data_IF_513446336506
#
_entry.id   IF_513446336506
#
_cell.length_a   1.000
_cell.length_b   1.000
_cell.length_c   1.000
_cell.angle_alpha   90.00
_cell.angle_beta   90.00
_cell.angle_gamma   90.00
#
_symmetry.space_group_name_H-M   'P 1'
#
loop_
_entity.id
_entity.type
_entity.pdbx_description
1 polymer ?
#
# COMPACT_ATOMS: atom_id res chain seq x y z
N UNK A 1 20.80 -22.19 -3.38
CA UNK A 1 19.93 -21.43 -3.72
C UNK A 1 18.76 -21.55 -2.82
N UNK A 2 18.60 -20.68 -1.72
CA UNK A 2 17.64 -20.34 -0.42
C UNK A 2 16.57 -20.83 -1.03
N UNK A 3 15.45 -21.06 -0.43
CA UNK A 3 13.81 -21.23 -0.66
C UNK A 3 13.22 -20.08 -0.82
N UNK A 4 13.59 -18.71 -0.59
CA UNK A 4 13.49 -17.73 -0.84
C UNK A 4 13.60 -17.46 -2.46
N UNK A 5 14.94 -17.69 -2.97
CA UNK A 5 15.22 -17.66 -4.18
C UNK A 5 14.56 -18.51 -5.84
N UNK A 6 14.23 -19.47 -5.15
CA UNK A 6 13.63 -20.53 -5.61
C UNK A 6 11.65 -19.88 -5.82
N UNK A 7 11.34 -19.51 -4.40
CA UNK A 7 9.83 -18.41 -4.94
C UNK A 7 9.57 -17.27 -5.38
N UNK A 8 10.50 -16.65 -5.36
CA UNK A 8 10.44 -15.43 -5.66
C UNK A 8 9.92 -14.87 -7.52
N UNK A 9 9.15 -13.92 -7.62
CA UNK A 9 8.62 -13.79 -8.92
C UNK A 9 9.23 -12.21 -9.69
N UNK A 10 9.99 -11.97 -8.82
CA UNK A 10 10.85 -10.76 -9.06
C UNK A 10 12.57 -11.31 -9.02
N UNK A 11 13.19 -11.49 -10.26
CA UNK A 11 14.77 -11.45 -10.68
C UNK A 11 15.39 -11.03 -9.58
N UNK A 12 15.20 -9.61 -9.37
CA UNK A 12 16.37 -8.37 -8.49
C UNK A 12 15.84 -8.52 -7.30
N UNK A 13 14.92 -9.31 -7.22
CA UNK A 13 14.49 -8.85 -5.38
C UNK A 13 15.69 -10.07 -4.57
N UNK A 14 15.92 -9.83 -3.62
CA UNK A 14 17.09 -10.57 -2.82
C UNK A 14 16.54 -10.60 -1.59
N UNK A 15 16.26 -11.54 -0.56
CA UNK A 15 15.67 -12.13 0.45
C UNK A 15 16.14 -10.48 1.47
N UNK A 16 17.26 -10.20 1.78
CA UNK A 16 17.82 -9.34 2.66
C UNK A 16 16.85 -7.86 2.14
N UNK A 17 16.76 -7.71 0.97
CA UNK A 17 16.10 -6.47 0.49
C UNK A 17 14.29 -6.38 0.81
N UNK A 18 13.87 -8.28 0.14
CA UNK A 18 12.62 -7.92 1.08
C UNK A 18 12.26 -7.94 2.26
N UNK A 19 13.33 -8.72 3.17
CA UNK A 19 12.88 -8.34 4.55
C UNK A 19 13.09 -7.29 5.30
N UNK A 20 14.26 -6.48 4.49
CA UNK A 20 14.28 -5.00 4.80
C UNK A 20 13.00 -3.86 4.68
N UNK A 21 12.50 -4.17 3.30
CA UNK A 21 11.70 -3.30 2.95
C UNK A 21 9.69 -4.02 3.67
N UNK A 22 10.18 -5.22 3.68
CA UNK A 22 8.93 -5.55 4.55
C UNK A 22 8.79 -5.18 5.80
N UNK A 23 9.34 -5.13 6.77
CA UNK A 23 9.47 -4.75 7.68
C UNK A 23 9.36 -3.24 7.68
N UNK A 24 9.78 -2.39 7.24
CA UNK A 24 9.78 -0.78 6.86
C UNK A 24 8.31 -0.07 6.71
N UNK A 25 7.84 -1.61 5.76
CA UNK A 25 6.55 -1.09 5.23
C UNK A 25 5.26 -1.43 6.66
N UNK A 26 5.93 -2.93 7.01
CA UNK A 26 5.03 -3.10 8.29
C UNK A 26 4.91 -1.97 9.47
N UNK A 27 6.17 -1.10 9.67
CA UNK A 27 5.74 -0.28 10.38
C UNK A 27 4.70 1.11 10.44
N UNK A 28 5.08 1.45 8.67
CA UNK A 28 4.57 2.62 7.94
C UNK A 28 3.03 2.42 7.85
N UNK A 29 2.75 1.32 7.84
CA UNK A 29 1.06 0.50 7.86
C UNK A 29 0.32 0.54 9.08
N UNK A 30 1.30 0.44 10.53
CA UNK A 30 0.69 0.69 11.61
C UNK A 30 0.17 2.31 12.26
N UNK A 31 0.61 3.17 11.76
CA UNK A 31 0.54 4.97 11.87
C UNK A 31 -0.95 4.87 11.61
N UNK A 32 -1.53 5.57 12.24
CA UNK A 32 -2.83 5.99 12.42
C UNK A 32 -2.52 7.55 11.75
N UNK A 33 -2.44 7.67 10.38
CA UNK A 33 -2.17 9.37 9.71
C UNK A 33 -3.13 10.04 10.35
N UNK A 34 -4.55 9.53 10.63
CA UNK A 34 -5.69 10.88 10.98
C UNK A 34 -5.29 11.18 12.42
N UNK A 35 -4.30 10.33 12.99
CA UNK A 35 -4.61 11.33 14.13
C UNK A 35 -3.22 12.06 14.56
N UNK A 36 -2.43 11.77 13.83
CA UNK A 36 -1.23 12.77 13.39
C UNK A 36 -1.27 14.34 13.73
N UNK A 37 -1.11 14.81 14.95
CA UNK A 37 -1.09 16.29 15.08
C UNK A 37 -0.60 17.13 13.95
N UNK A 38 -1.24 17.58 13.48
CA UNK A 38 -0.68 18.98 12.14
C UNK A 38 0.65 19.61 13.01
N UNK A 39 2.01 19.78 12.63
CA UNK A 39 2.50 20.53 12.39
C UNK A 39 2.25 22.14 12.48
N UNK A 40 2.87 23.13 13.57
CA UNK A 40 2.18 24.20 13.17
C UNK A 40 2.71 25.12 12.06
N UNK A 41 4.11 24.84 11.79
CA UNK A 41 4.55 25.29 10.15
C UNK A 41 3.95 24.98 9.52
N UNK A 42 2.84 23.88 9.06
CA UNK A 42 1.44 23.73 8.44
C UNK A 42 0.46 24.67 8.14
N UNK A 43 -0.12 24.58 9.49
CA UNK A 43 -0.89 25.69 9.77
C UNK A 43 -0.27 27.03 9.86
N UNK A 44 0.16 27.65 9.77
CA UNK A 44 1.12 29.34 9.40
C UNK A 44 1.73 29.33 8.00
N UNK A 45 1.10 28.08 7.16
CA UNK A 45 1.49 28.20 5.86
C UNK A 45 0.04 28.66 4.95
N UNK A 46 -0.02 29.73 4.22
CA UNK A 46 -1.46 30.36 3.90
C UNK A 46 -2.02 28.98 2.15
N UNK A 47 -1.18 28.26 1.92
CA UNK A 47 -1.58 27.49 1.09
C UNK A 47 -1.44 25.90 1.09
N UNK A 48 -0.97 25.60 1.93
CA UNK A 48 -0.77 24.53 2.65
C UNK A 48 -2.31 24.16 3.76
N UNK A 49 -1.88 24.60 4.83
CA UNK A 49 -3.03 23.91 5.81
C UNK A 49 -3.43 22.66 6.03
N UNK A 50 -4.22 22.70 6.80
CA UNK A 50 -4.32 21.23 7.79
C UNK A 50 -5.12 19.75 6.73
N UNK A 51 -5.91 20.33 5.96
CA UNK A 51 -6.76 19.49 5.09
C UNK A 51 -5.61 18.81 4.14
N UNK A 52 -4.81 19.76 3.60
CA UNK A 52 -3.79 19.07 2.74
C UNK A 52 -2.81 18.71 3.07
N UNK A 53 -2.38 18.38 4.44
CA UNK A 53 -1.23 17.57 5.16
C UNK A 53 -2.05 16.20 5.20
N UNK A 54 -3.01 16.34 5.71
CA UNK A 54 -3.58 14.60 6.02
C UNK A 54 -3.81 14.12 4.77
N UNK A 55 -4.16 14.35 3.63
CA UNK A 55 -4.16 13.95 2.37
C UNK A 55 -3.11 13.99 1.76
N UNK A 56 -1.99 14.48 2.33
CA UNK A 56 -0.75 13.61 1.77
C UNK A 56 -0.23 13.02 2.57
N UNK A 57 -0.45 12.62 4.09
CA UNK A 57 -0.37 11.43 5.05
C UNK A 57 -0.74 10.14 4.16
N UNK A 58 -2.21 10.54 4.19
CA UNK A 58 -2.68 9.22 3.47
C UNK A 58 -2.58 9.21 1.93
N UNK A 59 -2.18 9.90 1.25
CA UNK A 59 -1.80 9.06 0.10
C UNK A 59 -0.28 8.73 -0.24
N UNK A 60 0.71 8.83 0.97
CA UNK A 60 1.72 8.52 1.02
C UNK A 60 1.21 6.60 1.75
N UNK A 61 0.42 6.31 2.93
CA UNK A 61 -0.22 5.37 3.61
C UNK A 61 -0.31 4.67 2.35
N UNK A 62 -1.55 5.00 1.40
CA UNK A 62 -1.58 4.36 0.30
C UNK A 62 -0.84 3.79 -0.78
N UNK A 63 0.73 4.72 -1.17
CA UNK A 63 0.83 4.22 -1.59
C UNK A 63 2.19 2.76 -1.33
N UNK A 64 2.55 3.27 0.36
CA UNK A 64 2.95 2.22 1.16
C UNK A 64 2.39 0.87 0.73
N UNK A 65 0.90 1.16 1.14
CA UNK A 65 0.00 -0.46 1.04
C UNK A 65 0.29 -0.97 -0.35
N UNK A 66 0.08 -0.01 -1.29
CA UNK A 66 0.30 -0.92 -2.28
C UNK A 66 1.84 -1.59 -2.85
N UNK A 67 3.13 -0.73 -2.34
CA UNK A 67 4.18 -1.24 -2.76
C UNK A 67 4.79 -2.22 -1.94
N UNK A 68 3.55 -2.40 -0.86
CA UNK A 68 3.53 -3.41 0.27
C UNK A 68 3.03 -4.91 -0.72
N UNK A 69 2.15 -4.80 -1.12
CA UNK A 69 1.32 -5.36 -1.97
C UNK A 69 2.25 -6.60 -3.13
N UNK A 70 2.61 -5.19 -3.89
CA UNK A 70 3.70 -5.52 -5.35
C UNK A 70 5.21 -6.30 -4.32
N UNK A 71 5.48 -6.55 -3.19
CA UNK A 71 6.95 -6.57 -2.83
C UNK A 71 6.19 -8.29 -2.22
N UNK A 72 5.04 -8.29 -1.76
CA UNK A 72 4.43 -9.57 -1.17
C UNK A 72 4.32 -10.93 -2.58
N UNK A 73 3.86 -10.26 -3.56
CA UNK A 73 3.69 -10.65 -4.91
C UNK A 73 5.29 -11.00 -5.20
N UNK A 74 6.18 -9.84 -5.35
CA UNK A 74 7.21 -9.91 -6.24
C UNK A 74 8.26 -10.83 -5.05
N UNK A 75 8.01 -11.43 -3.97
CA UNK A 75 8.82 -11.85 -3.29
C UNK A 75 8.13 -13.64 -2.97
N UNK A 76 7.10 -14.00 -3.57
CA UNK A 76 6.45 -15.61 -4.27
C UNK A 76 5.57 -15.66 -3.18
N UNK A 77 4.95 -14.92 -2.35
CA UNK A 77 4.77 -15.22 -0.94
C UNK A 77 3.23 -16.01 -1.75
N UNK A 78 2.40 -16.54 -0.84
CA UNK A 78 0.96 -17.45 -0.91
C UNK A 78 0.16 -16.81 -1.28
N UNK A 79 -0.41 -16.84 -2.43
CA UNK A 79 -1.70 -15.92 -2.92
C UNK A 79 -2.69 -15.66 -1.60
N UNK A 80 -3.01 -16.25 -0.61
CA UNK A 80 -3.88 -16.04 0.46
C UNK A 80 -3.41 -14.26 0.96
N UNK A 81 -2.00 -14.49 1.58
CA UNK A 81 -1.15 -13.21 1.88
C UNK A 81 -1.19 -12.07 0.81
N UNK A 82 -0.88 -12.71 -0.41
CA UNK A 82 -1.31 -10.93 -1.12
C UNK A 82 -2.83 -10.84 -1.44
N UNK A 83 -3.44 -11.26 -1.90
CA UNK A 83 -4.97 -11.14 -1.41
C UNK A 83 -5.38 -10.45 -0.48
N UNK A 84 -5.31 -10.78 1.09
CA UNK A 84 -5.32 -10.34 2.12
C UNK A 84 -4.81 -9.06 2.16
N UNK A 85 -3.44 -8.65 2.03
CA UNK A 85 -3.10 -7.19 2.31
C UNK A 85 -3.38 -6.28 0.90
N UNK A 86 -4.05 -7.13 -0.66
CA UNK A 86 -5.11 -5.98 -1.14
C UNK A 86 -6.07 -5.49 -1.08
N UNK A 87 -6.88 -6.40 -0.27
CA UNK A 87 -8.38 -5.99 0.41
C UNK A 87 -7.80 -4.90 1.36
N UNK A 88 -6.64 -4.96 2.63
CA UNK A 88 -6.03 -4.16 3.28
C UNK A 88 -5.94 -2.67 2.55
N UNK A 89 -5.53 -2.92 1.25
CA UNK A 89 -4.86 -1.48 0.59
C UNK A 89 -5.93 -1.31 0.20
N UNK A 90 -6.84 -1.41 -0.68
CA UNK A 90 -8.54 -1.06 -1.10
C UNK A 90 -9.39 -0.83 -0.19
N UNK A 91 -9.23 -1.24 1.04
CA UNK A 91 -10.12 -0.61 2.48
C UNK A 91 -9.27 0.98 2.97
N UNK A 92 -8.14 0.94 2.70
CA UNK A 92 -7.66 1.86 2.78
C UNK A 92 -7.78 3.25 1.50
N UNK A 93 -7.74 3.12 0.85
CA UNK A 93 -8.02 3.96 -0.63
C UNK A 93 -9.45 4.60 -0.21
N UNK A 94 -10.49 3.37 0.29
CA UNK A 94 -12.03 3.58 0.35
C UNK A 94 -12.13 4.20 0.95
N UNK A 95 -11.82 4.52 2.37
CA UNK A 95 -11.14 5.08 3.38
C UNK A 95 -11.26 6.94 3.43
N UNK A 96 -10.03 6.97 2.24
CA UNK A 96 -9.99 8.38 1.59
C UNK A 96 -10.36 8.81 1.29
N UNK A 97 -10.59 8.31 0.09
CA UNK A 97 -11.61 8.89 -1.32
C UNK A 97 -13.01 8.54 -1.03
N UNK A 98 -13.59 8.38 -0.10
CA UNK A 98 -15.17 8.47 0.47
C UNK A 98 -15.85 7.59 -1.36
N UNK A 99 -15.48 7.18 -1.62
CA UNK A 99 -15.66 5.91 -3.13
C UNK A 99 -16.41 4.58 -2.41
N UNK A 100 -17.45 4.56 -2.67
CA UNK A 100 -17.99 3.35 -2.65
C UNK A 100 -17.10 2.06 -3.63
N UNK A 101 -16.19 1.37 -3.39
CA UNK A 101 -16.03 0.34 -4.76
C UNK A 101 -16.75 -0.46 -5.00
N UNK A 102 -17.29 -0.75 -6.67
CA UNK A 102 -18.62 -1.48 -7.06
C UNK A 102 -18.78 -2.62 -6.11
N UNK A 103 -19.11 -3.13 -5.40
CA UNK A 103 -19.55 -4.46 -4.58
C UNK A 103 -19.64 -5.51 -5.44
N UNK A 104 -20.13 -5.21 -7.01
CA UNK A 104 -20.06 -6.01 -7.79
C UNK A 104 -19.10 -6.02 -9.03
N UNK A 105 -17.79 -6.94 -8.75
CA UNK A 105 -16.55 -7.61 -9.42
C UNK A 105 -15.45 -6.88 -9.97
N UNK A 106 -14.73 -7.00 -9.31
CA UNK A 106 -13.59 -6.95 -9.64
C UNK A 106 -13.36 -8.10 -8.97
N UNK A 107 -13.01 -9.42 -9.47
CA UNK A 107 -12.27 -10.26 -8.96
C UNK A 107 -10.81 -10.32 -8.90
N UNK A 108 -10.01 -9.76 -7.81
CA UNK A 108 -8.84 -9.50 -7.92
C UNK A 108 -7.66 -10.52 -8.40
N UNK A 109 -7.96 -11.58 -9.11
CA UNK A 109 -7.00 -12.67 -9.44
C UNK A 109 -7.58 -12.18 -11.27
N UNK A 110 -8.24 -12.02 -12.03
CA UNK A 110 -8.65 -11.48 -13.32
C UNK A 110 -7.77 -10.34 -13.60
N UNK A 111 -7.01 -10.61 -14.87
CA UNK A 111 -6.00 -9.86 -15.66
C UNK A 111 -6.04 -8.44 -15.15
N UNK A 112 -7.42 -8.14 -15.40
CA UNK A 112 -7.62 -6.79 -15.70
C UNK A 112 -7.83 -5.92 -14.16
N UNK A 113 -7.51 -7.21 -13.14
CA UNK A 113 -7.64 -6.27 -11.82
C UNK A 113 -6.57 -5.50 -11.52
N UNK A 114 -4.92 -6.14 -12.14
CA UNK A 114 -3.82 -5.66 -12.56
C UNK A 114 -3.51 -4.12 -13.41
N UNK A 115 -4.47 -4.33 -14.13
CA UNK A 115 -4.39 -2.88 -14.69
C UNK A 115 -5.06 -1.56 -14.09
N UNK A 116 -6.30 -2.09 -13.66
CA UNK A 116 -7.14 -1.31 -13.00
C UNK A 116 -6.07 -0.79 -12.00
N UNK A 117 -5.28 -1.75 -10.68
CA UNK A 117 -4.52 -0.88 -9.74
C UNK A 117 -3.79 -0.12 -10.29
N UNK A 118 -3.15 -0.79 -11.55
CA UNK A 118 -1.92 0.31 -12.77
C UNK A 118 -2.42 1.56 -12.85
N UNK A 119 -4.10 1.36 -12.86
CA UNK A 119 -4.23 2.48 -13.86
C UNK A 119 -4.90 4.25 -12.36
N UNK A 120 -4.96 3.94 -11.05
CA UNK A 120 -4.76 4.31 -10.15
C UNK A 120 -4.28 5.21 -9.80
#
# INVERSE_FOLDING_TARGET
MCEFEKNKRAIYLTERNFLHRKKFFEEDLQEDVFSIKTPQWILDDPDYGQRRYHRGLSWNQISTAMRYCQLLYSAGLPMPEVVSATHDMLERFHKHFDIDFPEDKLQLWEADSYAYILWL
#
